data_IF_474269366900
#
_entry.id   IF_474269366900
#
_cell.length_a   1.000
_cell.length_b   1.000
_cell.length_c   1.000
_cell.angle_alpha   90.00
_cell.angle_beta   90.00
_cell.angle_gamma   90.00
#
_symmetry.space_group_name_H-M   'P 1'
#
loop_
_entity.id
_entity.type
_entity.pdbx_description
1 polymer ?
#
# COMPACT_ATOMS: atom_id res chain seq x y z
N UNK A 1 2.97 10.81 12.73
CA UNK A 1 3.40 11.46 11.79
C UNK A 1 3.44 10.17 10.48
N UNK A 2 2.80 10.38 9.49
CA UNK A 2 3.25 9.23 8.17
C UNK A 2 4.33 9.57 7.54
N UNK A 3 5.19 8.61 7.92
CA UNK A 3 6.32 8.63 6.99
C UNK A 3 6.69 8.54 5.14
N UNK A 4 6.85 9.39 4.63
CA UNK A 4 6.82 9.13 3.03
C UNK A 4 7.02 7.39 3.03
N UNK A 5 6.04 7.07 1.87
CA UNK A 5 6.33 5.50 1.53
C UNK A 5 7.66 5.01 0.76
N UNK A 6 8.34 4.45 1.14
CA UNK A 6 9.50 3.69 0.65
C UNK A 6 9.22 3.06 -0.76
N UNK A 7 10.81 3.29 -1.20
CA UNK A 7 10.54 2.17 -2.84
C UNK A 7 9.48 0.68 -2.38
N UNK A 8 10.53 -0.29 -1.32
CA UNK A 8 8.86 -0.87 -1.57
C UNK A 8 7.89 -0.87 -1.36
N UNK A 9 7.52 0.21 -0.93
CA UNK A 9 6.04 0.30 -0.56
C UNK A 9 5.24 0.65 -1.64
N UNK A 10 5.84 1.58 -2.63
CA UNK A 10 5.65 1.89 -3.81
C UNK A 10 5.52 0.84 -4.79
N UNK A 11 6.80 -0.03 -4.95
CA UNK A 11 6.50 -1.14 -5.55
C UNK A 11 4.81 -2.35 -5.14
N UNK A 12 4.71 -1.82 -3.91
CA UNK A 12 3.23 -2.77 -3.78
C UNK A 12 2.64 -2.42 -3.97
N UNK A 13 2.26 -0.76 -4.03
CA UNK A 13 1.48 -0.02 -4.23
C UNK A 13 1.23 0.04 -5.59
N UNK A 14 2.35 0.02 -6.59
CA UNK A 14 1.85 -0.32 -7.85
C UNK A 14 1.64 -1.79 -7.89
N UNK A 15 1.37 -2.81 -7.54
CA UNK A 15 1.64 -4.02 -8.26
C UNK A 15 0.10 -4.22 -7.35
N UNK A 16 -0.53 -3.46 -6.16
CA UNK A 16 -2.04 -3.41 -6.02
C UNK A 16 -2.90 -2.40 -7.13
N UNK A 17 -2.24 -2.10 -8.62
CA UNK A 17 -2.96 -1.72 -9.13
C UNK A 17 -3.09 0.34 -8.53
N UNK A 18 -2.76 1.25 -7.31
CA UNK A 18 -2.93 2.26 -6.97
C UNK A 18 -2.05 3.17 -8.08
N UNK A 19 -2.58 3.97 -8.84
CA UNK A 19 -1.83 5.19 -9.23
C UNK A 19 -1.80 6.61 -8.78
N UNK A 20 -2.40 6.32 -8.00
CA UNK A 20 -2.70 8.22 -6.96
C UNK A 20 -2.20 8.10 -5.80
N UNK A 21 -0.97 8.63 -5.27
CA UNK A 21 -0.57 8.36 -4.03
C UNK A 21 -0.64 9.94 -3.27
N UNK A 22 -1.70 10.51 -2.36
CA UNK A 22 -1.80 11.66 -1.45
C UNK A 22 -0.91 11.70 -0.35
N UNK A 23 0.12 12.64 -0.03
CA UNK A 23 0.82 13.03 1.17
C UNK A 23 0.47 14.08 1.50
N UNK A 24 0.70 14.09 3.18
CA UNK A 24 0.12 15.75 3.41
C UNK A 24 1.90 16.07 4.03
N UNK A 25 2.96 15.57 3.99
CA UNK A 25 3.93 16.11 3.64
C UNK A 25 4.90 16.03 2.76
N UNK A 26 5.76 17.25 2.15
CA UNK A 26 7.30 16.74 1.40
C UNK A 26 7.81 15.60 1.92
N UNK A 27 8.53 15.12 0.70
CA UNK A 27 9.39 14.26 0.81
C UNK A 27 11.03 15.04 1.06
N UNK A 28 11.92 14.33 2.00
CA UNK A 28 12.71 15.13 1.80
C UNK A 28 14.03 15.69 0.54
N UNK A 29 14.24 16.47 1.14
CA UNK A 29 15.03 16.79 -0.57
C UNK A 29 16.17 15.63 -0.98
N UNK A 30 16.80 14.78 -0.41
CA UNK A 30 17.57 14.49 -0.37
C UNK A 30 16.89 12.71 -1.11
N UNK A 31 15.71 12.50 -0.76
CA UNK A 31 14.58 11.18 -1.41
C UNK A 31 14.06 11.70 -2.47
N UNK A 32 13.75 13.25 -2.76
CA UNK A 32 12.75 13.52 -3.97
C UNK A 32 13.19 12.77 -4.99
N UNK A 33 14.24 12.69 -5.56
CA UNK A 33 14.74 12.27 -7.11
C UNK A 33 14.83 10.44 -6.55
N UNK A 34 15.11 9.96 -5.92
CA UNK A 34 14.95 8.75 -5.98
C UNK A 34 13.13 7.96 -5.94
N UNK A 35 12.26 9.17 -5.53
CA UNK A 35 11.27 8.48 -5.43
C UNK A 35 10.62 9.18 -6.51
N UNK A 36 10.82 10.14 -6.94
CA UNK A 36 9.61 10.77 -8.59
C UNK A 36 10.33 9.80 -9.57
N UNK A 37 11.47 9.58 -9.27
CA UNK A 37 11.82 8.46 -10.44
C UNK A 37 11.16 6.97 -10.23
N UNK A 38 10.88 6.92 -9.37
CA UNK A 38 10.30 5.04 -8.83
C UNK A 38 8.58 5.67 -9.11
N UNK A 39 8.05 6.85 -8.96
CA UNK A 39 6.64 7.28 -9.01
C UNK A 39 6.59 6.71 -10.83
N UNK A 40 7.64 7.66 -11.20
CA UNK A 40 7.31 7.47 -13.09
C UNK A 40 7.64 6.52 -13.09
N UNK A 41 8.47 5.88 -13.22
CA UNK A 41 8.46 4.52 -13.56
C UNK A 41 7.47 3.02 -13.08
N UNK A 42 6.88 3.55 -12.07
CA UNK A 42 5.43 2.46 -11.80
C UNK A 42 4.26 3.28 -12.41
N UNK A 43 4.08 4.11 -12.95
CA UNK A 43 2.89 4.89 -13.60
C UNK A 43 2.34 5.83 -12.43
N UNK A 44 2.60 5.98 -11.35
CA UNK A 44 2.20 6.26 -10.14
C UNK A 44 2.64 8.11 -9.66
N UNK A 45 1.02 8.29 -9.75
CA UNK A 45 1.05 9.94 -9.54
C UNK A 45 1.21 10.26 -7.94
N UNK A 46 2.50 11.33 -7.95
CA UNK A 46 2.77 11.72 -6.15
C UNK A 46 2.21 12.97 -6.10
N UNK A 47 1.32 13.29 -5.19
CA UNK A 47 0.65 14.55 -5.30
C UNK A 47 0.47 14.73 -3.55
N UNK A 48 1.74 16.24 -3.08
CA UNK A 48 1.64 16.38 -2.25
C UNK A 48 0.74 17.69 -1.54
N UNK A 49 0.00 17.51 -0.66
CA UNK A 49 -1.53 17.93 -0.56
C UNK A 49 -1.34 18.52 1.24
N UNK A 50 -1.22 19.77 1.57
CA UNK A 50 -0.91 19.90 3.27
C UNK A 50 -2.63 20.12 3.51
N UNK A 51 -2.78 19.66 4.56
CA UNK A 51 -4.20 19.39 5.29
C UNK A 51 -4.66 20.56 5.82
N UNK A 52 -5.93 20.78 5.14
CA UNK A 52 -6.79 22.03 5.65
C UNK A 52 -6.82 22.37 7.01
N UNK A 53 -6.83 23.33 7.65
CA UNK A 53 -7.30 23.74 8.58
C UNK A 53 -8.07 23.16 9.37
N UNK A 54 -9.44 23.39 8.88
CA UNK A 54 -10.43 22.66 8.78
C UNK A 54 -10.72 21.16 9.41
N UNK A 55 -9.59 20.29 8.26
CA UNK A 55 -9.94 18.61 8.40
C UNK A 55 -8.91 18.46 9.80
N UNK A 56 -7.54 19.57 9.93
CA UNK A 56 -6.84 19.06 10.71
C UNK A 56 -7.44 18.96 12.32
N UNK A 57 -8.25 20.42 12.43
CA UNK A 57 -8.81 20.78 13.70
C UNK A 57 -10.08 19.58 13.45
N UNK A 58 -10.89 18.74 12.89
CA UNK A 58 -11.45 17.45 12.82
C UNK A 58 -11.08 16.50 13.56
N UNK A 59 -10.00 15.78 13.04
CA UNK A 59 -8.86 15.09 13.45
C UNK A 59 -8.68 14.57 14.68
N UNK A 60 -7.97 16.21 15.14
CA UNK A 60 -7.82 15.91 16.37
C UNK A 60 -8.86 16.06 17.15
N UNK A 61 -10.27 16.35 16.74
CA UNK A 61 -11.41 16.55 17.83
C UNK A 61 -11.51 15.02 17.97
N UNK A 62 -11.87 14.42 16.53
CA UNK A 62 -11.75 12.64 17.10
C UNK A 62 -10.52 12.02 17.66
N UNK A 63 -9.06 12.44 17.95
CA UNK A 63 -8.69 11.57 18.58
C UNK A 63 -8.03 12.06 20.37
N UNK A 64 -8.75 13.70 20.43
CA UNK A 64 -9.32 13.93 22.13
C UNK A 64 -10.20 12.75 22.49
N UNK A 65 -11.54 12.58 21.66
CA UNK A 65 -12.44 11.81 22.03
C UNK A 65 -11.76 10.31 22.36
N UNK A 66 -11.11 10.15 21.12
CA UNK A 66 -10.65 8.39 21.51
C UNK A 66 -9.38 8.42 23.18
N UNK A 67 -8.58 9.37 23.02
CA UNK A 67 -7.66 9.50 23.88
C UNK A 67 -8.41 9.92 24.78
N UNK A 68 -9.98 10.13 25.41
CA UNK A 68 -10.74 10.12 27.08
C UNK A 68 -10.56 8.48 27.35
N UNK A 69 -10.14 8.10 28.71
CA UNK A 69 -10.11 7.28 29.38
C UNK A 69 -11.23 6.79 29.70
N UNK A 70 -11.80 5.10 29.27
CA UNK A 70 -12.44 4.60 28.91
C UNK A 70 -13.34 4.76 30.55
N UNK A 71 -14.43 5.41 30.41
CA UNK A 71 -14.87 5.89 31.52
C UNK A 71 -15.75 4.29 31.92
N UNK A 72 -14.82 3.90 32.95
CA UNK A 72 -15.44 2.41 33.32
C UNK A 72 -16.15 1.73 33.22
N UNK A 73 -15.46 0.10 31.95
CA UNK A 73 -16.51 -0.52 31.40
C UNK A 73 -17.95 -0.75 31.83
N UNK A 74 -18.43 -1.18 31.48
CA UNK A 74 -19.47 -1.93 31.85
C UNK A 74 -18.81 -3.33 30.68
N UNK A 75 -18.55 -4.16 31.18
CA UNK A 75 -18.28 -5.48 30.40
C UNK A 75 -19.36 -6.08 29.62
N UNK A 76 -19.41 -5.39 28.49
CA UNK A 76 -20.14 -5.97 27.54
C UNK A 76 -18.34 -7.00 26.85
N UNK A 77 -18.83 -8.26 27.28
CA UNK A 77 -18.47 -10.02 27.21
C UNK A 77 -19.04 -9.94 25.86
N UNK A 78 -18.29 -9.71 24.94
CA UNK A 78 -18.15 -10.35 23.41
C UNK A 78 -18.31 -11.51 23.41
N UNK A 79 -19.45 -12.73 23.54
CA UNK A 79 -18.60 -13.83 23.39
C UNK A 79 -18.48 -14.37 21.93
N UNK A 80 -17.00 -14.27 21.90
CA UNK A 80 -16.15 -14.35 20.53
C UNK A 80 -16.34 -16.46 20.02
N UNK A 81 -17.66 -16.49 19.44
CA UNK A 81 -17.89 -17.97 19.23
C UNK A 81 -16.28 -18.49 18.85
N UNK A 82 -15.86 -19.61 19.18
CA UNK A 82 -14.55 -20.19 18.51
C UNK A 82 -15.09 -20.90 16.97
N UNK A 83 -13.98 -19.89 16.65
CA UNK A 83 -13.99 -19.95 14.68
C UNK A 83 -13.04 -21.53 15.19
N UNK A 84 -13.60 -23.00 14.92
CA UNK A 84 -12.73 -23.85 14.30
C UNK A 84 -12.17 -23.80 13.34
N UNK A 85 -10.92 -23.43 12.81
CA UNK A 85 -10.94 -24.07 11.10
C UNK A 85 -10.33 -24.91 11.54
N UNK A 86 -10.47 -26.00 10.79
CA UNK A 86 -9.40 -27.13 10.06
C UNK A 86 -9.10 -26.48 8.63
N UNK A 87 -7.64 -26.06 8.58
CA UNK A 87 -7.04 -26.11 7.38
C UNK A 87 -7.31 -27.16 6.32
N UNK A 88 -7.94 -26.91 5.13
CA UNK A 88 -7.90 -27.57 4.16
C UNK A 88 -7.01 -27.15 3.32
N UNK A 89 -5.54 -28.14 3.48
CA UNK A 89 -4.48 -28.26 2.15
C UNK A 89 -4.88 -28.28 0.78
N UNK A 90 -5.30 -27.29 0.01
CA UNK A 90 -4.96 -27.09 -1.67
C UNK A 90 -3.92 -27.77 -2.30
N UNK A 91 -3.75 -29.04 -2.18
CA UNK A 91 -2.94 -29.78 -3.19
C UNK A 91 -3.30 -29.27 -4.47
N UNK A 92 -2.82 -28.66 -5.18
CA UNK A 92 -2.77 -28.94 -6.67
C UNK A 92 -1.09 -27.69 -7.51
N UNK A 93 0.26 -28.44 -7.59
CA UNK A 93 0.89 -27.81 -8.59
C UNK A 93 0.62 -27.49 -9.59
N UNK A 94 0.44 -26.24 -10.16
CA UNK A 94 0.10 -26.13 -11.53
C UNK A 94 1.57 -25.77 -12.09
N UNK A 95 2.03 -27.01 -12.84
CA UNK A 95 3.30 -27.01 -13.49
C UNK A 95 2.86 -26.39 -15.06
N UNK A 96 3.13 -24.98 -15.27
CA UNK A 96 3.11 -23.71 -16.09
C UNK A 96 4.57 -24.16 -17.17
N UNK A 97 5.18 -25.30 -17.15
CA UNK A 97 6.11 -25.36 -18.16
C UNK A 97 5.82 -25.13 -19.34
N UNK A 98 5.24 -23.57 -19.87
CA UNK A 98 5.23 -23.34 -21.54
C UNK A 98 6.98 -23.43 -22.07
N UNK A 99 6.86 -23.79 -23.25
CA UNK A 99 8.61 -24.06 -23.64
C UNK A 99 8.15 -22.57 -24.37
N UNK A 100 9.09 -21.79 -24.39
CA UNK A 100 9.37 -20.68 -25.07
C UNK A 100 9.67 -20.71 -26.51
N UNK A 101 9.07 -20.03 -27.40
CA UNK A 101 9.54 -20.89 -28.92
C UNK A 101 11.13 -19.90 -29.72
N UNK A 102 11.55 -20.37 -30.45
CA UNK A 102 12.64 -20.37 -30.73
C UNK A 102 12.60 -18.93 -31.42
N UNK A 103 13.86 -18.23 -31.00
CA UNK A 103 14.33 -17.09 -31.94
C UNK A 103 14.27 -17.56 -33.73
N UNK A 104 12.78 -16.76 -34.39
CA UNK A 104 12.82 -16.59 -35.64
C UNK A 104 14.01 -16.29 -36.38
N UNK A 105 15.15 -17.22 -37.15
CA UNK A 105 15.92 -16.49 -38.04
C UNK A 105 15.24 -15.30 -38.99
N UNK A 106 14.99 -13.96 -39.13
CA UNK A 106 14.75 -13.61 -40.22
C UNK A 106 16.30 -12.63 -40.55
N UNK A 107 16.88 -12.31 -41.09
CA UNK A 107 17.59 -11.24 -41.75
C UNK A 107 18.86 -10.98 -41.81
N UNK A 108 19.79 -11.95 -42.10
CA UNK A 108 20.98 -11.68 -42.34
C UNK A 108 21.20 -10.54 -44.24
N UNK A 109 21.09 -9.66 -43.91
CA UNK A 109 21.24 -9.02 -45.48
C UNK A 109 22.94 -9.36 -45.78
N UNK A 110 22.85 -8.96 -47.43
CA UNK A 110 23.83 -9.84 -47.99
C UNK A 110 25.37 -9.17 -48.30
#
# INVERSE_FOLDING_TARGET
LAAPPCRRCFSSLALAGIRRVVMRKEVPAQEQGDIKSAAKRLGVELVVSEDSAERVARVEGLLREARRPPCSASEHVVDVGEVTEPHAKPEAAISLEQPLPAPSEAGRPA
#
